data_IF_112955172062
#
_entry.id   IF_112955172062
#
_cell.length_a   1.000
_cell.length_b   1.000
_cell.length_c   1.000
_cell.angle_alpha   90.00
_cell.angle_beta   90.00
_cell.angle_gamma   90.00
#
_symmetry.space_group_name_H-M   'P 1'
#
loop_
_entity.id
_entity.type
_entity.pdbx_description
1 polymer ?
#
# COMPACT_ATOMS: atom_id res chain seq x y z
N UNK A 1 -4.41 -51.44 -3.60
CA UNK A 1 -3.93 -50.43 -2.32
C UNK A 1 -3.54 -49.01 -2.92
N UNK A 2 -4.47 -48.69 -3.91
CA UNK A 2 -3.92 -47.81 -4.92
C UNK A 2 -5.07 -46.61 -4.70
N UNK A 3 -5.77 -46.50 -4.49
CA UNK A 3 -6.84 -45.71 -4.33
C UNK A 3 -7.09 -44.64 -3.50
N UNK A 4 -6.60 -45.15 -2.31
CA UNK A 4 -6.57 -44.22 -0.95
C UNK A 4 -5.57 -42.52 -1.63
N UNK A 5 -4.44 -43.05 -2.01
CA UNK A 5 -3.73 -41.87 -2.46
C UNK A 5 -4.02 -40.80 -3.12
N UNK A 6 -5.08 -41.04 -4.60
CA UNK A 6 -5.64 -40.06 -5.33
C UNK A 6 -6.70 -39.29 -4.38
N UNK A 7 -7.54 -39.63 -3.58
CA UNK A 7 -8.63 -38.91 -3.15
C UNK A 7 -7.84 -37.82 -1.69
N UNK A 8 -7.14 -38.41 -1.45
CA UNK A 8 -5.60 -37.48 -0.50
C UNK A 8 -5.53 -36.34 -1.20
N UNK A 9 -4.76 -36.36 -2.28
CA UNK A 9 -4.15 -35.23 -3.26
C UNK A 9 -4.88 -34.24 -3.68
N UNK A 10 -6.30 -34.59 -4.22
CA UNK A 10 -7.44 -34.05 -4.70
C UNK A 10 -7.82 -32.92 -3.46
N UNK A 11 -8.24 -33.68 -2.41
CA UNK A 11 -8.28 -32.84 -0.81
C UNK A 11 -7.54 -31.57 -0.85
N UNK A 12 -5.79 -31.75 -0.83
CA UNK A 12 -5.75 -30.87 -0.40
C UNK A 12 -5.26 -29.60 -1.43
N UNK A 13 -5.36 -30.08 -3.09
CA UNK A 13 -5.43 -28.91 -3.93
C UNK A 13 -6.75 -28.08 -3.93
N UNK A 14 -7.71 -28.94 -3.28
CA UNK A 14 -8.96 -28.23 -3.24
C UNK A 14 -9.21 -26.48 -2.00
N UNK A 15 -8.39 -26.81 -0.74
CA UNK A 15 -7.80 -25.92 -0.04
C UNK A 15 -6.63 -25.36 -0.29
N UNK A 16 -5.80 -25.20 -1.15
CA UNK A 16 -4.49 -25.05 -1.65
C UNK A 16 -4.59 -23.47 -2.35
N UNK A 17 -5.14 -24.09 -3.97
CA UNK A 17 -5.54 -23.31 -5.04
C UNK A 17 -6.23 -21.84 -4.58
N UNK A 18 -7.44 -22.06 -4.05
CA UNK A 18 -8.21 -20.46 -3.37
C UNK A 18 -7.44 -19.74 -2.92
N UNK A 19 -6.59 -20.26 -1.44
CA UNK A 19 -5.30 -19.43 -0.89
C UNK A 19 -4.63 -18.89 -1.97
N UNK A 20 -4.23 -19.73 -2.98
CA UNK A 20 -3.24 -18.99 -3.83
C UNK A 20 -3.81 -18.07 -4.43
N UNK A 21 -4.91 -18.48 -5.03
CA UNK A 21 -5.60 -17.31 -6.19
C UNK A 21 -5.99 -15.98 -5.19
N UNK A 22 -6.33 -16.39 -4.26
CA UNK A 22 -6.52 -14.73 -3.06
C UNK A 22 -5.39 -14.26 -3.35
N UNK A 23 -4.07 -14.73 -2.67
CA UNK A 23 -2.75 -13.99 -2.88
C UNK A 23 -2.27 -12.83 -3.79
N UNK A 24 -2.76 -13.96 -4.45
CA UNK A 24 -2.17 -12.96 -6.40
C UNK A 24 -2.68 -12.01 -6.71
N UNK A 25 -4.64 -12.21 -6.68
CA UNK A 25 -5.47 -10.84 -7.18
C UNK A 25 -4.86 -10.16 -6.02
N UNK A 26 -4.59 -10.38 -4.32
CA UNK A 26 -4.51 -9.10 -3.39
C UNK A 26 -3.56 -8.77 -3.99
N UNK A 27 -1.92 -9.05 -4.73
CA UNK A 27 -0.78 -8.79 -4.83
C UNK A 27 -0.93 -7.83 -5.88
N UNK A 28 -1.32 -8.26 -7.14
CA UNK A 28 -1.96 -7.70 -8.52
C UNK A 28 -2.65 -6.45 -7.94
N UNK A 29 -3.69 -6.47 -6.93
CA UNK A 29 -3.75 -5.06 -6.95
C UNK A 29 -3.47 -4.15 -6.17
N UNK A 30 -2.66 -4.81 -5.06
CA UNK A 30 -2.12 -3.92 -4.54
C UNK A 30 -1.00 -2.94 -5.03
N UNK A 31 0.04 -4.26 -5.91
CA UNK A 31 1.05 -3.69 -7.27
C UNK A 31 0.46 -2.50 -7.97
N UNK A 32 -0.70 -2.73 -8.56
CA UNK A 32 -1.32 -1.65 -9.15
C UNK A 32 -1.72 -0.50 -8.58
N UNK A 33 -2.11 -0.35 -7.44
CA UNK A 33 -2.55 0.94 -5.95
C UNK A 33 -1.16 1.47 -6.01
N UNK A 34 -0.10 0.87 -5.66
CA UNK A 34 1.34 0.87 -5.62
C UNK A 34 1.85 1.83 -6.73
N UNK A 35 1.77 1.72 -8.05
CA UNK A 35 2.65 2.32 -8.98
C UNK A 35 1.52 3.47 -8.79
N UNK A 36 0.42 3.73 -8.98
CA UNK A 36 -0.44 5.04 -8.92
C UNK A 36 0.12 5.46 -8.03
N UNK A 37 0.18 5.33 -6.98
CA UNK A 37 0.71 6.25 -5.54
C UNK A 37 2.20 6.55 -5.71
N UNK A 38 2.89 6.05 -6.65
CA UNK A 38 4.33 6.51 -6.80
C UNK A 38 4.49 7.39 -7.63
N UNK A 39 2.82 7.51 -8.88
CA UNK A 39 3.27 8.66 -10.38
C UNK A 39 2.36 9.91 -9.44
N UNK A 40 1.80 9.39 -8.03
CA UNK A 40 1.10 10.77 -7.53
C UNK A 40 1.66 11.58 -6.52
N UNK A 41 2.84 10.98 -6.37
CA UNK A 41 4.45 11.36 -5.55
C UNK A 41 3.76 11.49 -4.45
N UNK A 42 2.65 10.56 -3.61
CA UNK A 42 2.47 9.93 -2.43
C UNK A 42 3.47 8.97 -1.79
N UNK A 43 4.81 9.24 -1.96
CA UNK A 43 6.05 8.13 -1.53
C UNK A 43 5.74 7.15 0.08
N UNK A 44 5.39 8.13 1.14
CA UNK A 44 4.95 7.39 2.01
C UNK A 44 4.16 6.52 2.27
N UNK A 45 2.35 7.16 1.62
CA UNK A 45 1.55 5.54 1.70
C UNK A 45 2.02 4.93 1.11
N UNK A 46 2.58 5.05 -0.40
CA UNK A 46 3.19 3.90 -0.94
C UNK A 46 4.30 2.84 -0.43
N UNK A 47 5.10 3.36 0.49
CA UNK A 47 6.02 2.26 1.44
C UNK A 47 5.45 1.67 2.47
N UNK A 48 4.33 2.23 3.05
CA UNK A 48 3.72 1.59 4.22
C UNK A 48 2.59 0.71 3.52
N UNK A 49 2.04 0.94 2.18
CA UNK A 49 1.22 0.02 1.70
C UNK A 49 2.16 -1.26 0.80
N UNK A 50 3.33 -0.93 0.82
CA UNK A 50 4.57 -1.92 0.15
C UNK A 50 4.86 -2.98 1.40
N UNK A 51 4.51 -2.16 2.56
CA UNK A 51 5.24 -3.28 4.07
C UNK A 51 3.82 -3.90 4.35
N UNK A 52 2.94 -3.49 3.92
CA UNK A 52 1.60 -3.89 4.34
C UNK A 52 1.30 -5.44 3.33
N UNK A 53 1.92 -5.17 2.01
CA UNK A 53 1.50 -6.40 1.06
C UNK A 53 2.44 -7.46 1.57
N UNK A 54 3.56 -7.11 1.62
CA UNK A 54 4.99 -7.83 1.68
C UNK A 54 4.32 -8.78 3.20
N UNK A 55 4.18 -8.43 3.94
CA UNK A 55 3.57 -9.12 4.94
C UNK A 55 2.60 -9.15 5.19
N UNK A 56 1.68 -9.20 4.62
CA UNK A 56 0.18 -9.81 4.01
C UNK A 56 0.53 -11.77 3.39
N UNK A 57 1.60 -11.31 2.41
CA UNK A 57 1.34 -12.07 1.79
C UNK A 57 2.59 -12.72 2.25
N UNK A 58 2.93 -12.56 2.94
CA UNK A 58 4.65 -13.58 3.42
C UNK A 58 3.35 -14.41 4.83
N UNK A 59 2.48 -13.62 5.47
CA UNK A 59 1.80 -14.09 6.44
C UNK A 59 1.17 -15.41 6.08
N UNK A 60 0.37 -15.33 4.37
CA UNK A 60 -0.22 -16.48 4.22
C UNK A 60 0.65 -17.25 3.07
N UNK A 61 1.72 -17.10 2.56
CA UNK A 61 2.54 -18.27 1.90
C UNK A 61 3.31 -18.79 3.03
N UNK A 62 4.50 -18.42 4.16
CA UNK A 62 5.09 -19.06 4.88
C UNK A 62 3.79 -20.23 5.97
N UNK A 63 4.05 -21.23 6.25
CA UNK A 63 3.99 -22.13 6.72
C UNK A 63 4.09 -21.81 8.72
N UNK A 64 5.28 -21.11 8.62
CA UNK A 64 5.63 -21.32 9.95
C UNK A 64 4.66 -20.09 10.71
N UNK A 65 4.05 -19.58 9.82
CA UNK A 65 3.69 -18.07 10.45
C UNK A 65 1.91 -18.03 10.36
N UNK A 66 1.53 -19.61 10.55
CA UNK A 66 0.24 -20.07 10.50
C UNK A 66 -0.92 -18.95 11.65
N UNK A 67 -0.54 -18.82 12.72
CA UNK A 67 -0.62 -17.54 13.78
C UNK A 67 -0.94 -16.16 13.28
N UNK A 68 0.36 -15.44 12.47
CA UNK A 68 -0.28 -14.26 11.71
C UNK A 68 -1.27 -14.26 10.81
N UNK A 69 -1.64 -15.18 9.92
CA UNK A 69 -2.54 -15.03 8.83
C UNK A 69 -4.16 -14.69 9.55
N UNK A 70 -4.63 -14.96 10.52
CA UNK A 70 -5.92 -13.73 11.82
C UNK A 70 -5.28 -12.58 11.92
N UNK A 71 -4.07 -12.78 12.20
CA UNK A 71 -3.88 -11.42 12.44
C UNK A 71 -3.25 -10.02 11.39
N UNK A 72 -3.26 -10.56 10.14
CA UNK A 72 -2.93 -10.17 9.27
C UNK A 72 -3.18 -8.46 9.15
N UNK A 73 -4.56 -8.91 8.75
CA UNK A 73 -5.80 -7.78 8.62
C UNK A 73 -5.99 -7.12 9.71
N UNK A 74 -5.56 -7.34 11.12
CA UNK A 74 -5.66 -6.19 12.48
C UNK A 74 -3.98 -5.32 12.44
N UNK A 75 -3.07 -6.41 11.76
CA UNK A 75 -1.73 -5.86 11.59
C UNK A 75 -1.81 -4.82 10.61
N UNK A 76 -2.05 -5.22 9.28
CA UNK A 76 -2.06 -4.01 8.22
C UNK A 76 -2.37 -2.79 8.90
N UNK A 77 -3.88 -3.00 9.14
CA UNK A 77 -5.17 -1.87 9.58
C UNK A 77 -3.81 -0.98 10.97
N UNK A 78 -2.99 -1.46 11.75
CA UNK A 78 -2.36 -0.90 12.71
C UNK A 78 -1.22 -0.13 11.61
N UNK A 79 -0.39 -0.91 10.96
CA UNK A 79 0.56 0.00 10.20
C UNK A 79 -0.45 0.80 8.75
N UNK A 80 -1.53 0.98 8.41
CA UNK A 80 -2.01 2.15 8.14
C UNK A 80 -2.34 3.32 8.57
N UNK A 81 -3.23 2.91 10.04
CA UNK A 81 -3.91 3.84 10.39
C UNK A 81 -2.84 4.74 12.03
N UNK A 82 -2.03 3.88 12.10
CA UNK A 82 -1.14 3.72 13.36
C UNK A 82 0.36 4.02 12.60
N UNK A 83 0.98 3.28 12.25
CA UNK A 83 2.47 3.43 11.68
C UNK A 83 2.24 4.40 10.51
N UNK A 84 1.33 4.35 9.39
CA UNK A 84 1.46 5.74 8.67
C UNK A 84 1.77 7.13 8.93
N UNK A 85 0.76 7.67 9.78
CA UNK A 85 0.88 9.23 10.56
C UNK A 85 2.32 9.37 11.04
N UNK A 86 2.47 8.01 11.54
CA UNK A 86 4.33 8.21 12.55
C UNK A 86 4.77 8.44 11.54
N UNK A 87 5.52 7.55 10.41
CA UNK A 87 6.00 7.87 8.91
C UNK A 87 6.01 8.98 8.11
N UNK A 88 4.65 9.64 8.87
CA UNK A 88 4.57 10.89 7.67
C UNK A 88 5.05 12.26 8.22
N UNK A 89 4.76 11.86 9.61
CA UNK A 89 5.52 13.09 10.53
C UNK A 89 7.04 12.89 10.26
N UNK A 90 7.74 12.18 10.36
CA UNK A 90 9.18 12.13 10.17
C UNK A 90 9.75 12.56 8.74
N UNK A 91 8.89 11.89 7.36
CA UNK A 91 8.87 12.32 6.40
C UNK A 91 8.72 14.04 5.95
N UNK A 92 7.73 14.74 7.03
CA UNK A 92 7.41 15.63 6.35
C UNK A 92 8.84 16.95 7.57
N UNK A 93 9.52 16.32 8.88
CA UNK A 93 10.42 16.69 9.28
C UNK A 93 11.67 17.32 8.56
N UNK A 94 11.88 15.96 7.68
CA UNK A 94 12.91 16.40 6.74
C UNK A 94 12.47 17.52 5.24
N UNK A 95 11.70 17.48 5.47
CA UNK A 95 10.92 18.38 3.95
C UNK A 95 10.26 19.72 4.59
N UNK A 96 10.53 20.71 3.97
CA UNK A 96 10.44 22.51 3.97
C UNK A 96 8.81 22.85 3.98
N UNK A 97 8.34 21.37 4.98
CA UNK A 97 6.81 21.78 4.40
C UNK A 97 6.08 22.42 5.27
N UNK A 98 6.28 24.12 5.24
CA UNK A 98 5.64 24.56 6.72
C UNK A 98 4.41 25.49 6.01
N UNK A 99 4.54 26.70 6.72
CA UNK A 99 2.91 27.12 6.87
C UNK A 99 2.65 28.11 5.96
N UNK A 100 4.00 28.49 4.87
CA UNK A 100 4.50 28.75 3.59
C UNK A 100 4.77 28.21 2.49
N UNK A 101 4.63 27.12 2.41
CA UNK A 101 5.22 26.14 1.35
C UNK A 101 3.45 24.62 1.32
N UNK A 102 2.94 24.64 1.02
CA UNK A 102 1.77 23.64 1.59
C UNK A 102 1.42 23.35 -0.36
N UNK A 103 1.47 24.30 -1.23
CA UNK A 103 1.33 24.07 -2.50
C UNK A 103 2.65 23.14 -3.05
N UNK A 104 1.87 21.90 -3.86
CA UNK A 104 2.95 21.09 -4.45
C UNK A 104 3.76 22.45 -5.86
N UNK A 105 4.64 22.59 -6.32
CA UNK A 105 5.56 22.75 -7.27
C UNK A 105 4.85 23.32 -8.09
N UNK A 106 3.77 22.18 -9.07
CA UNK A 106 2.92 22.40 -10.29
C UNK A 106 1.65 23.33 -10.01
N UNK A 107 1.47 22.87 -8.52
CA UNK A 107 -0.18 23.73 -8.16
C UNK A 107 0.21 25.15 -8.21
N UNK A 108 1.51 25.25 -7.04
CA UNK A 108 1.85 27.11 -7.34
C UNK A 108 2.32 27.59 -8.53
N UNK A 109 2.85 26.70 -10.13
CA UNK A 109 3.03 27.11 -11.29
C UNK A 109 1.89 27.57 -11.88
N UNK A 110 0.58 26.53 -11.41
CA UNK A 110 -0.86 26.82 -11.96
C UNK A 110 -1.58 27.70 -11.38
N UNK A 111 -1.19 28.07 -10.35
CA UNK A 111 -1.90 29.48 -9.47
C UNK A 111 -0.90 30.84 -10.31
N UNK A 112 0.42 30.62 -10.07
CA UNK A 112 1.02 31.94 -10.39
C UNK A 112 0.52 31.98 -12.03
N UNK A 113 0.54 31.45 -12.88
CA UNK A 113 0.24 31.01 -14.46
C UNK A 113 -1.22 31.52 -14.91
N UNK A 114 -2.23 31.69 -13.70
CA UNK A 114 -3.74 32.09 -12.94
C UNK A 114 -3.33 33.54 -12.66
N UNK A 115 -2.53 34.04 -12.00
CA UNK A 115 -2.59 35.35 -11.32
C UNK A 115 -2.56 36.18 -12.43
N UNK A 116 -3.51 37.13 -12.52
CA UNK A 116 -3.11 38.46 -13.55
C UNK A 116 -3.17 39.34 -13.02
N UNK A 117 -2.27 40.23 -13.60
CA UNK A 117 -1.81 41.25 -12.92
C UNK A 117 -2.52 42.54 -13.51
N UNK A 118 -3.38 43.06 -12.44
CA UNK A 118 -3.61 44.22 -12.34
C UNK A 118 -3.10 45.30 -11.98
N UNK A 119 -3.17 46.40 -12.85
CA UNK A 119 -2.38 47.53 -12.71
C UNK A 119 -2.76 48.56 -11.53
N UNK A 120 -2.47 49.01 -10.72
CA UNK A 120 -2.55 49.60 -9.58
C UNK A 120 -2.98 50.89 -10.46
N UNK A 121 -3.62 51.46 -11.35
CA UNK A 121 -4.32 52.15 -12.11
C UNK A 121 -5.03 51.82 -12.90
N UNK A 122 -5.45 50.70 -13.27
CA UNK A 122 -6.62 49.91 -14.18
C UNK A 122 -6.53 48.58 -15.18
#
# INVERSE_FOLDING_TARGET
MTTQNNQQTSEWAIYFFPRLVGVVLFDVYMGWLIVQLIGDGAYPLAAILTSIAVFVSAAMLIERMKAYRWMSIGIGLAMLFVLYPIIYTLYLSTTNTGLGHILTEQQAIERLEREQYVPEDG
#
